data_IF_538214418835
#
_entry.id   IF_538214418835
#
_cell.length_a   1.000
_cell.length_b   1.000
_cell.length_c   1.000
_cell.angle_alpha   90.00
_cell.angle_beta   90.00
_cell.angle_gamma   90.00
#
_symmetry.space_group_name_H-M   'P 1'
#
loop_
_entity.id
_entity.type
_entity.pdbx_description
1 polymer ?
#
# COMPACT_ATOMS: atom_id res chain seq x y z
N UNK A 1 17.35 9.25 -23.76
CA UNK A 1 17.05 9.20 -22.24
C UNK A 1 16.12 7.96 -22.27
N UNK A 2 16.33 7.19 -22.03
CA UNK A 2 15.29 5.70 -21.82
C UNK A 2 14.06 6.22 -20.94
N UNK A 3 14.63 6.82 -19.82
CA UNK A 3 13.13 7.04 -18.67
C UNK A 3 12.26 7.74 -19.09
N UNK A 4 12.72 8.78 -19.82
CA UNK A 4 12.01 9.90 -20.90
C UNK A 4 10.78 9.06 -21.88
N UNK A 5 11.43 8.19 -22.55
CA UNK A 5 10.80 7.46 -23.64
C UNK A 5 9.86 6.33 -22.66
N UNK A 6 10.05 5.83 -22.19
CA UNK A 6 9.01 5.37 -20.58
C UNK A 6 8.19 5.96 -20.76
N UNK A 7 8.30 6.98 -19.94
CA UNK A 7 7.00 7.98 -19.53
C UNK A 7 5.87 7.54 -20.37
N UNK A 8 5.86 7.88 -21.58
CA UNK A 8 5.05 8.48 -22.69
C UNK A 8 4.49 6.90 -23.20
N UNK A 9 5.00 5.64 -22.61
CA UNK A 9 4.88 4.42 -23.33
C UNK A 9 3.37 3.60 -23.05
N UNK A 10 2.69 3.65 -24.12
CA UNK A 10 1.69 2.30 -24.33
C UNK A 10 2.18 1.21 -24.14
N UNK A 11 1.71 0.05 -23.76
CA UNK A 11 2.11 -1.26 -24.31
C UNK A 11 0.36 -1.60 -24.51
N UNK A 12 0.72 -2.42 -25.40
CA UNK A 12 -0.18 -2.62 -26.45
C UNK A 12 -0.59 -4.40 -26.41
N UNK A 13 0.67 -5.11 -25.56
CA UNK A 13 0.73 -6.69 -25.39
C UNK A 13 1.68 -6.66 -23.89
N UNK A 14 1.27 -8.12 -23.23
CA UNK A 14 2.12 -8.23 -22.32
C UNK A 14 3.55 -9.04 -22.99
N UNK A 15 4.38 -7.95 -22.34
CA UNK A 15 5.86 -8.68 -22.46
C UNK A 15 7.18 -8.72 -21.18
N UNK A 16 7.03 -10.20 -21.25
CA UNK A 16 7.91 -10.20 -20.11
C UNK A 16 9.48 -9.91 -19.87
N UNK A 17 9.96 -9.56 -21.22
CA UNK A 17 11.26 -8.81 -21.26
C UNK A 17 11.07 -7.17 -21.05
N UNK A 18 10.09 -6.53 -20.93
CA UNK A 18 9.64 -5.28 -20.69
C UNK A 18 9.48 -5.58 -19.09
N UNK A 19 8.67 -6.21 -18.34
CA UNK A 19 8.75 -6.27 -16.60
C UNK A 19 9.59 -6.73 -16.63
N UNK A 20 10.81 -7.59 -16.65
CA UNK A 20 11.99 -7.31 -16.10
C UNK A 20 12.77 -6.43 -16.45
N UNK A 21 12.64 -5.44 -17.49
CA UNK A 21 13.65 -4.28 -17.36
C UNK A 21 12.94 -2.94 -16.91
N UNK A 22 11.44 -2.94 -16.34
CA UNK A 22 10.84 -2.57 -15.59
C UNK A 22 11.11 -2.35 -14.37
N UNK A 23 11.11 -3.88 -14.05
CA UNK A 23 11.98 -4.09 -12.33
C UNK A 23 12.83 -4.20 -11.92
N UNK A 24 13.91 -4.10 -13.30
CA UNK A 24 15.19 -3.96 -12.67
C UNK A 24 15.54 -2.05 -12.84
N UNK A 25 14.88 -1.30 -13.49
CA UNK A 25 15.09 0.16 -13.55
C UNK A 25 14.44 0.33 -12.07
N UNK A 26 13.03 -0.38 -11.74
CA UNK A 26 12.81 0.69 -10.14
C UNK A 26 14.17 0.16 -9.31
N UNK A 27 14.77 -1.01 -9.13
CA UNK A 27 15.17 -1.55 -8.31
C UNK A 27 16.58 -0.58 -8.24
N UNK A 28 16.73 -0.21 -9.21
CA UNK A 28 18.22 1.12 -9.16
C UNK A 28 18.00 2.03 -8.41
N UNK A 29 16.51 2.62 -7.86
CA UNK A 29 16.28 3.56 -6.90
C UNK A 29 16.66 5.00 -7.74
N UNK A 30 17.68 5.20 -8.36
CA UNK A 30 18.15 6.61 -8.82
C UNK A 30 17.80 6.85 -9.82
N UNK A 31 17.55 5.90 -11.34
CA UNK A 31 17.74 6.11 -12.23
C UNK A 31 16.30 6.92 -12.59
N UNK A 32 15.19 6.11 -12.66
CA UNK A 32 14.00 6.64 -12.97
C UNK A 32 12.65 6.87 -11.46
N UNK A 33 12.22 8.00 -11.52
CA UNK A 33 11.14 8.18 -10.65
C UNK A 33 10.02 7.13 -11.19
N UNK A 34 9.62 6.78 -9.42
CA UNK A 34 8.54 5.72 -10.02
C UNK A 34 7.12 5.97 -10.58
N UNK A 35 6.81 7.18 -9.96
CA UNK A 35 5.66 8.00 -10.50
C UNK A 35 5.63 8.38 -11.51
N UNK A 36 7.46 8.86 -12.58
CA UNK A 36 7.17 9.28 -14.05
C UNK A 36 6.67 8.27 -14.98
N UNK A 37 7.06 6.85 -14.23
CA UNK A 37 6.90 5.49 -15.10
C UNK A 37 5.60 4.49 -14.71
N UNK A 38 5.02 4.85 -13.96
CA UNK A 38 3.93 4.13 -13.32
C UNK A 38 2.91 3.88 -14.53
N UNK A 39 2.09 5.01 -14.72
CA UNK A 39 1.27 4.94 -16.54
C UNK A 39 1.66 4.06 -16.95
N UNK A 40 3.36 3.83 -17.62
CA UNK A 40 3.80 3.23 -18.74
C UNK A 40 3.46 1.02 -17.75
N UNK A 41 4.17 1.72 -16.82
CA UNK A 41 4.18 -0.16 -15.67
C UNK A 41 2.81 -0.78 -15.51
N UNK A 42 1.68 0.41 -15.29
CA UNK A 42 0.78 -0.11 -15.40
C UNK A 42 -0.48 -0.20 -16.68
N UNK A 43 0.09 0.24 -17.85
CA UNK A 43 -0.36 -0.43 -19.46
C UNK A 43 0.28 -1.67 -19.74
N UNK A 44 1.44 -1.94 -19.33
CA UNK A 44 1.77 -3.61 -19.25
C UNK A 44 1.41 -4.06 -18.91
N UNK A 45 1.22 -4.15 -17.41
CA UNK A 45 0.44 -5.23 -16.57
C UNK A 45 -0.88 -4.75 -16.09
N UNK A 46 -1.34 -4.09 -16.92
CA UNK A 46 -2.79 -4.83 -17.62
C UNK A 46 -3.39 -5.54 -18.58
N UNK A 47 -1.81 -5.81 -19.14
CA UNK A 47 -2.09 -6.54 -20.20
C UNK A 47 -1.53 -8.09 -19.67
N UNK A 48 -1.33 -8.62 -18.86
CA UNK A 48 -1.36 -9.52 -17.70
C UNK A 48 -2.25 -10.46 -18.07
N UNK A 49 -2.50 -11.38 -17.47
CA UNK A 49 -3.83 -12.61 -17.68
C UNK A 49 -4.63 -12.27 -16.32
N UNK A 50 -3.52 -12.62 -14.69
CA UNK A 50 -4.22 -12.45 -13.54
C UNK A 50 -4.31 -11.24 -13.06
N UNK A 51 -3.65 -9.86 -13.39
CA UNK A 51 -4.49 -8.31 -13.40
C UNK A 51 -5.75 -8.22 -14.01
N UNK A 52 -5.65 -8.52 -15.63
CA UNK A 52 -6.97 -8.50 -16.22
C UNK A 52 -8.26 -9.60 -15.68
N UNK A 53 -8.04 -10.41 -15.10
CA UNK A 53 -8.87 -11.04 -14.33
C UNK A 53 -9.50 -10.59 -13.48
N UNK A 54 -8.43 -10.07 -12.29
CA UNK A 54 -8.46 -9.39 -10.97
C UNK A 54 -9.60 -7.83 -11.23
N UNK A 55 -9.01 -7.00 -12.54
CA UNK A 55 -9.92 -6.27 -13.05
C UNK A 55 -11.26 -6.48 -13.44
N UNK A 56 -11.21 -7.45 -14.17
CA UNK A 56 -12.85 -8.06 -14.57
C UNK A 56 -13.45 -8.33 -13.42
N UNK A 57 -13.13 -9.21 -12.52
CA UNK A 57 -13.88 -9.43 -11.32
C UNK A 57 -14.73 -8.24 -10.33
N UNK A 58 -13.81 -7.15 -10.50
CA UNK A 58 -14.09 -6.14 -9.64
C UNK A 58 -15.19 -5.73 -10.40
N UNK A 59 -14.86 -5.23 -11.80
CA UNK A 59 -16.32 -4.72 -12.77
C UNK A 59 -17.47 -5.46 -12.29
N UNK A 60 -17.70 -6.66 -12.63
CA UNK A 60 -18.56 -7.49 -12.22
C UNK A 60 -19.51 -8.10 -10.61
N UNK A 61 -18.83 -7.51 -9.54
CA UNK A 61 -19.15 -7.21 -8.11
C UNK A 61 -18.74 -8.15 -7.62
N UNK A 62 -17.79 -9.63 -8.71
CA UNK A 62 -17.93 -10.53 -8.13
C UNK A 62 -16.76 -11.24 -7.83
N UNK A 63 -15.61 -10.05 -7.02
CA UNK A 63 -14.43 -10.96 -5.83
C UNK A 63 -14.48 -11.77 -5.33
N UNK A 64 -15.31 -10.93 -4.40
CA UNK A 64 -16.03 -11.91 -2.93
C UNK A 64 -15.68 -13.07 -3.00
N UNK A 65 -15.70 -14.22 -3.57
CA UNK A 65 -14.72 -15.19 -3.67
C UNK A 65 -13.92 -15.91 -4.09
N UNK A 66 -12.82 -15.10 -4.71
CA UNK A 66 -11.63 -15.18 -5.54
C UNK A 66 -11.07 -14.26 -4.80
N UNK A 67 -10.99 -13.10 -4.32
CA UNK A 67 -10.51 -12.26 -3.50
C UNK A 67 -9.09 -12.74 -2.83
N UNK A 68 -8.88 -14.13 -2.09
CA UNK A 68 -7.82 -14.51 -1.72
C UNK A 68 -7.01 -15.41 -2.66
N UNK A 69 -7.38 -16.11 -3.84
CA UNK A 69 -6.91 -16.12 -4.98
C UNK A 69 -6.15 -15.51 -5.50
N UNK A 70 -6.49 -14.46 -5.65
CA UNK A 70 -6.38 -13.27 -6.67
C UNK A 70 -4.94 -12.36 -6.27
N UNK A 71 -5.16 -12.37 -4.35
CA UNK A 71 -4.08 -11.32 -4.13
C UNK A 71 -3.01 -12.26 -4.01
N UNK A 72 -3.39 -13.51 -3.65
CA UNK A 72 -1.58 -14.32 -3.66
C UNK A 72 -0.91 -14.71 -5.38
N UNK A 73 -2.09 -14.63 -6.16
CA UNK A 73 -1.68 -14.87 -7.71
C UNK A 73 -1.40 -13.25 -8.01
N UNK A 74 -1.56 -12.19 -7.57
CA UNK A 74 -0.74 -10.68 -7.69
C UNK A 74 0.37 -10.59 -7.24
N UNK A 75 0.36 -11.47 -5.83
CA UNK A 75 1.83 -10.96 -5.01
C UNK A 75 3.02 -11.77 -5.61
N UNK A 76 2.47 -13.19 -6.86
CA UNK A 76 3.68 -13.95 -7.72
C UNK A 76 3.96 -12.77 -8.66
N UNK A 77 3.54 -11.70 -8.62
CA UNK A 77 4.20 -10.97 -9.98
C UNK A 77 4.73 -9.38 -9.10
N UNK A 78 6.25 -9.68 -9.20
CA UNK A 78 6.96 -8.92 -8.72
C UNK A 78 6.65 -7.69 -9.26
N UNK A 79 6.39 -6.97 -10.59
CA UNK A 79 6.62 -5.95 -11.03
C UNK A 79 5.45 -5.24 -10.43
N UNK A 80 3.72 -6.10 -10.10
CA UNK A 80 2.58 -5.49 -9.34
C UNK A 80 2.68 -5.09 -8.45
N UNK A 81 3.63 -5.82 -7.39
CA UNK A 81 3.54 -5.21 -5.74
C UNK A 81 4.46 -4.11 -5.93
N UNK A 82 6.12 -4.29 -6.80
CA UNK A 82 6.90 -3.55 -6.93
C UNK A 82 6.20 -2.11 -6.63
N UNK A 83 5.54 -1.28 -7.53
CA UNK A 83 4.71 -0.04 -8.38
C UNK A 83 4.34 0.22 -7.42
N UNK A 84 3.11 -0.54 -6.73
CA UNK A 84 2.43 -0.48 -5.66
C UNK A 84 2.55 0.26 -3.90
N UNK A 85 3.78 -0.38 -4.04
CA UNK A 85 5.06 -0.22 -3.09
C UNK A 85 5.82 1.54 -3.17
N UNK A 86 5.44 1.63 -4.81
CA UNK A 86 6.70 3.14 -4.36
C UNK A 86 5.94 4.64 -4.69
N UNK A 87 4.76 4.41 -5.60
CA UNK A 87 4.18 5.66 -5.97
C UNK A 87 2.97 5.71 -5.67
N UNK A 88 1.73 6.37 -5.48
CA UNK A 88 0.04 6.38 -6.10
C UNK A 88 0.18 5.60 -7.36
N UNK A 89 -1.05 5.15 -7.16
CA UNK A 89 -1.19 4.58 -8.75
C UNK A 89 -2.40 5.46 -9.28
N UNK A 90 -2.42 6.54 -10.42
CA UNK A 90 -3.67 6.83 -10.68
C UNK A 90 -4.15 6.47 -12.21
N UNK A 91 -4.60 5.22 -11.96
CA UNK A 91 -5.39 4.48 -12.95
C UNK A 91 -6.44 3.56 -12.20
N UNK A 92 -7.86 4.67 -12.56
CA UNK A 92 -9.01 4.12 -12.07
C UNK A 92 -9.47 2.89 -11.92
N UNK A 93 -9.20 1.50 -12.76
CA UNK A 93 -9.62 0.27 -12.65
C UNK A 93 -8.43 -0.39 -11.71
N UNK A 94 -7.62 0.11 -11.57
CA UNK A 94 -6.44 -0.43 -10.57
C UNK A 94 -6.50 0.22 -9.09
N UNK A 95 -7.18 1.74 -8.79
CA UNK A 95 -7.76 2.27 -7.99
C UNK A 95 -9.00 1.39 -7.38
N UNK A 96 -9.75 1.40 -8.23
CA UNK A 96 -11.15 0.44 -7.99
C UNK A 96 -10.82 -0.94 -7.20
N UNK A 97 -9.95 -1.97 -8.16
CA UNK A 97 -9.61 -2.87 -7.52
C UNK A 97 -8.73 -2.76 -6.23
N UNK A 98 -8.17 -2.11 -6.00
CA UNK A 98 -7.09 -1.88 -4.65
C UNK A 98 -8.28 -1.32 -3.44
N UNK A 99 -9.11 -1.02 -3.82
CA UNK A 99 -10.05 -0.71 -2.63
C UNK A 99 -10.93 -1.46 -2.50
N UNK A 100 -11.52 -2.23 -3.68
CA UNK A 100 -12.53 -3.64 -3.01
C UNK A 100 -11.48 -4.30 -2.48
N UNK A 101 -10.34 -4.70 -3.15
CA UNK A 101 -9.51 -5.59 -1.94
C UNK A 101 -9.69 -5.60 -0.44
N UNK A 102 -9.15 -3.89 -0.44
CA UNK A 102 -8.90 -3.35 0.68
C UNK A 102 -10.08 -3.63 1.79
N UNK A 103 -11.40 -3.51 1.07
CA UNK A 103 -12.61 -3.49 1.92
C UNK A 103 -12.66 -5.37 2.23
N UNK A 104 -12.53 -6.26 1.49
CA UNK A 104 -12.98 -7.42 1.27
C UNK A 104 -11.83 -8.16 2.02
N UNK A 105 -10.57 -7.69 2.19
CA UNK A 105 -9.76 -8.08 3.16
C UNK A 105 -9.62 -7.86 4.69
N UNK A 106 -10.52 -6.54 4.61
CA UNK A 106 -11.01 -5.98 6.04
C UNK A 106 -12.20 -7.01 6.84
N UNK A 107 -12.79 -6.98 5.74
CA UNK A 107 -14.17 -7.63 6.41
C UNK A 107 -14.05 -9.06 6.78
N UNK A 108 -13.34 -10.14 5.61
CA UNK A 108 -13.08 -11.17 5.46
C UNK A 108 -11.79 -11.65 6.60
N UNK A 109 -11.57 -10.26 7.57
CA UNK A 109 -10.36 -11.03 8.19
C UNK A 109 -10.06 -12.25 9.59
N UNK A 110 -11.02 -12.23 10.19
CA UNK A 110 -11.40 -13.12 10.70
C UNK A 110 -11.15 -14.93 10.00
N UNK A 111 -11.26 -15.08 8.82
CA UNK A 111 -10.95 -16.42 8.24
C UNK A 111 -9.53 -16.21 7.15
N UNK A 112 -9.34 -15.13 7.14
CA UNK A 112 -7.92 -14.61 6.46
C UNK A 112 -6.67 -15.13 7.26
N UNK A 113 -7.06 -13.88 8.65
CA UNK A 113 -6.15 -14.24 9.54
C UNK A 113 -4.33 -14.98 9.21
N UNK A 114 -5.43 -16.25 9.47
CA UNK A 114 -4.07 -17.54 9.25
C UNK A 114 -3.79 -17.97 7.69
N UNK A 115 -3.78 -17.47 6.96
CA UNK A 115 -3.33 -17.31 5.67
C UNK A 115 -1.83 -16.56 5.17
N UNK A 116 -1.09 -17.17 5.80
CA UNK A 116 -0.11 -16.51 5.75
C UNK A 116 1.06 -15.96 4.07
N UNK A 117 -0.04 -16.51 3.18
CA UNK A 117 0.09 -16.20 1.95
C UNK A 117 -0.18 -14.84 1.07
N UNK A 118 -1.31 -14.43 2.20
CA UNK A 118 -1.98 -13.07 1.83
C UNK A 118 -1.07 -12.00 2.61
N UNK A 119 -0.02 -12.23 3.21
CA UNK A 119 0.66 -10.96 3.63
C UNK A 119 1.35 -9.84 3.53
N UNK A 120 1.64 -10.60 2.87
CA UNK A 120 2.63 -10.14 1.24
C UNK A 120 2.22 -9.29 0.52
N UNK A 121 1.21 -9.59 -0.01
CA UNK A 121 -0.14 -8.86 -1.11
C UNK A 121 -0.79 -7.45 0.35
N UNK A 122 -1.46 -8.11 1.21
CA UNK A 122 -1.57 -6.81 2.46
C UNK A 122 -0.91 -5.66 2.86
N UNK A 123 0.32 -6.26 2.84
CA UNK A 123 1.50 -5.07 3.55
C UNK A 123 1.83 -4.53 1.97
N UNK A 124 1.90 -4.65 0.64
CA UNK A 124 1.89 -4.07 -0.07
C UNK A 124 0.78 -2.81 -0.37
N UNK A 125 -0.65 -3.32 -0.27
CA UNK A 125 -1.59 -2.57 -0.24
C UNK A 125 -1.86 -1.98 0.68
N UNK A 126 -1.16 -1.80 2.03
CA UNK A 126 -1.04 -0.90 3.07
C UNK A 126 0.17 0.32 2.86
N UNK A 127 1.16 -0.35 2.09
CA UNK A 127 2.43 0.53 1.53
C UNK A 127 1.77 1.39 0.70
N UNK A 128 1.05 0.84 -0.34
CA UNK A 128 -0.14 1.82 -1.27
C UNK A 128 -1.13 2.37 -0.62
N UNK A 129 -1.43 2.65 0.34
CA UNK A 129 -2.48 3.09 1.10
C UNK A 129 -1.93 4.14 1.78
N UNK A 130 -1.33 4.51 2.60
CA UNK A 130 -0.17 5.04 3.27
C UNK A 130 0.62 6.17 2.30
N UNK A 131 1.33 5.62 0.99
CA UNK A 131 2.13 6.54 -0.25
C UNK A 131 0.81 7.46 -0.61
N UNK A 132 -0.60 6.76 -0.93
CA UNK A 132 -2.01 7.73 -1.53
C UNK A 132 -2.70 8.62 -0.47
N UNK A 133 -1.73 8.74 0.69
CA UNK A 133 -2.87 9.43 2.19
C UNK A 133 -3.66 9.26 2.11
N UNK A 134 -4.22 7.52 1.85
CA UNK A 134 -5.57 6.81 2.13
C UNK A 134 -6.89 7.70 1.78
N UNK A 135 -6.56 7.78 0.50
CA UNK A 135 -7.44 8.56 -0.36
C UNK A 135 -8.82 7.51 -0.81
N UNK A 136 -8.97 6.35 -0.54
CA UNK A 136 -9.58 5.27 -0.40
C UNK A 136 -11.05 5.62 -0.17
N UNK A 137 -12.09 6.20 -0.10
CA UNK A 137 -13.48 6.09 0.68
C UNK A 137 -13.71 5.00 1.27
N UNK A 138 -13.63 5.23 2.85
CA UNK A 138 -13.85 3.84 3.63
C UNK A 138 -15.87 4.03 4.40
N UNK A 139 -16.42 3.00 3.81
CA UNK A 139 -17.75 2.86 4.26
C UNK A 139 -18.00 2.43 5.24
N UNK A 140 -19.53 2.77 6.11
CA UNK A 140 -19.77 2.44 7.16
C UNK A 140 -19.53 1.15 8.15
N UNK A 141 -19.35 0.55 6.81
CA UNK A 141 -19.22 -1.09 7.57
C UNK A 141 -17.68 -1.22 7.60
N UNK A 142 -17.25 -0.64 6.84
CA UNK A 142 -15.30 -0.07 6.80
C UNK A 142 -14.95 0.11 8.17
N UNK A 143 -15.38 0.83 8.75
CA UNK A 143 -15.72 2.15 10.02
C UNK A 143 -15.53 1.10 10.94
N UNK A 144 -16.86 0.85 11.32
CA UNK A 144 -17.05 -0.05 12.26
C UNK A 144 -15.89 -1.49 12.73
N UNK A 145 -15.76 -2.03 11.14
CA UNK A 145 -15.38 -2.78 11.00
C UNK A 145 -13.24 -2.54 11.42
N UNK A 146 -13.17 -1.31 11.01
CA UNK A 146 -11.46 -0.80 12.15
C UNK A 146 -11.61 -0.54 13.35
N UNK A 147 -12.55 0.49 13.85
CA UNK A 147 -12.66 0.70 15.27
C UNK A 147 -12.66 -0.71 15.92
N UNK A 148 -13.03 -1.67 15.29
CA UNK A 148 -13.05 -3.16 16.42
C UNK A 148 -12.00 -3.93 16.09
N UNK A 149 -10.90 -3.55 14.96
CA UNK A 149 -10.16 -3.78 14.61
C UNK A 149 -8.93 -3.34 15.86
N UNK A 150 -9.06 -1.73 15.45
CA UNK A 150 -8.03 -1.05 16.80
C UNK A 150 -7.88 -1.62 18.04
N UNK A 151 -9.66 -1.69 18.73
CA UNK A 151 -9.67 -2.19 19.69
C UNK A 151 -9.27 -3.39 19.94
N UNK A 152 -9.35 -4.83 19.71
CA UNK A 152 -9.26 -5.88 19.30
C UNK A 152 -7.77 -5.96 19.69
N UNK A 153 -6.53 -5.19 18.13
CA UNK A 153 -5.09 -5.13 18.94
C UNK A 153 -4.78 -4.63 19.83
N UNK A 154 -5.42 -3.43 20.53
CA UNK A 154 -5.13 -2.80 21.86
C UNK A 154 -4.89 -3.47 22.56
N UNK A 155 -5.63 -4.10 22.82
CA UNK A 155 -6.37 -5.32 24.13
C UNK A 155 -4.58 -6.52 23.58
N UNK A 156 -4.97 -6.99 22.84
CA UNK A 156 -3.88 -8.21 22.74
C UNK A 156 -2.13 -7.01 22.55
N UNK A 157 -2.03 -6.29 22.42
CA UNK A 157 -0.95 -5.53 22.47
C UNK A 157 -0.89 -5.40 24.38
N UNK A 158 -1.77 -4.98 24.92
CA UNK A 158 -1.78 -4.68 26.40
C UNK A 158 -1.72 -6.01 27.51
N UNK A 159 -2.57 -7.55 26.90
CA UNK A 159 -2.51 -8.17 27.75
C UNK A 159 -1.48 -9.70 26.79
N UNK A 160 -0.43 -9.26 26.54
CA UNK A 160 1.05 -9.99 25.98
C UNK A 160 0.96 -11.22 25.16
N UNK A 161 -0.73 -11.21 24.27
CA UNK A 161 -1.18 -12.61 23.23
C UNK A 161 -0.23 -12.13 22.21
N UNK A 162 -0.79 -13.37 21.38
CA UNK A 162 -0.15 -13.04 20.09
C UNK A 162 -0.94 -12.67 19.40
N UNK A 163 -0.15 -11.29 18.49
CA UNK A 163 -0.71 -10.25 17.37
C UNK A 163 -0.51 -10.43 15.56
N UNK A 164 -1.60 -10.92 15.46
CA UNK A 164 -1.42 -11.42 13.92
C UNK A 164 -1.27 -10.31 13.18
N UNK A 165 0.32 -10.67 12.22
CA UNK A 165 0.21 -9.55 11.65
C UNK A 165 -0.38 -9.36 10.41
N UNK A 166 -1.15 -10.83 9.89
CA UNK A 166 -2.54 -10.05 8.58
C UNK A 166 -3.23 -8.97 9.85
N UNK A 167 -3.68 -8.85 10.79
CA UNK A 167 -4.63 -8.30 11.17
C UNK A 167 -4.09 -6.68 11.62
N UNK A 168 -2.46 -6.71 11.90
CA UNK A 168 -1.29 -5.33 12.03
C UNK A 168 -1.50 -4.69 10.28
N UNK A 169 -1.53 -5.69 9.16
CA UNK A 169 -1.53 -5.23 7.97
C UNK A 169 -3.23 -4.80 7.50
N UNK A 170 -3.92 -4.74 8.08
CA UNK A 170 -5.01 -4.86 7.92
C UNK A 170 -5.28 -3.19 8.31
N UNK A 171 -5.37 -3.46 9.36
CA UNK A 171 -5.34 -1.92 10.61
C UNK A 171 -4.77 -0.33 9.40
N UNK A 172 -3.63 -1.51 9.20
CA UNK A 172 -2.55 -0.28 8.40
C UNK A 172 -2.47 0.10 7.06
N UNK A 173 -3.87 -0.62 6.22
CA UNK A 173 -4.43 0.10 5.03
C UNK A 173 -5.45 1.27 5.52
N UNK A 174 -6.11 1.24 6.46
CA UNK A 174 -6.59 2.27 7.40
C UNK A 174 -6.07 3.53 7.74
N UNK A 175 -5.41 3.28 8.44
CA UNK A 175 -4.89 4.11 9.54
C UNK A 175 -3.22 4.10 9.79
N UNK A 176 -2.83 5.35 9.77
CA UNK A 176 -0.84 4.95 9.48
C UNK A 176 -0.29 4.82 10.95
N UNK A 177 0.42 3.67 11.21
CA UNK A 177 1.19 2.83 11.99
C UNK A 177 1.52 3.66 13.42
N UNK A 178 2.46 5.12 12.92
CA UNK A 178 3.23 5.64 13.61
C UNK A 178 2.11 6.32 15.01
N UNK A 179 0.80 6.76 14.63
CA UNK A 179 -0.41 6.58 15.45
C UNK A 179 -0.52 6.26 17.21
N UNK A 180 0.00 4.45 16.47
CA UNK A 180 -0.32 4.17 17.91
C UNK A 180 1.11 3.62 18.71
N UNK A 181 0.95 3.79 19.84
CA UNK A 181 1.74 3.59 20.72
C UNK A 181 3.14 2.67 20.96
N UNK A 182 1.79 1.13 20.66
CA UNK A 182 2.33 -0.33 20.38
C UNK A 182 3.33 -0.56 19.27
N UNK A 183 3.41 0.26 18.02
CA UNK A 183 4.06 0.40 16.82
C UNK A 183 5.69 0.74 17.39
N UNK A 184 5.93 1.69 18.11
CA UNK A 184 6.97 2.25 18.28
C UNK A 184 8.34 0.92 18.94
N UNK A 185 7.46 0.27 19.83
CA UNK A 185 8.55 -0.67 20.50
C UNK A 185 8.37 -2.37 19.63
N UNK A 186 7.45 -2.97 19.12
CA UNK A 186 7.14 -3.78 18.50
C UNK A 186 8.34 -4.12 17.75
N UNK A 187 8.88 -5.86 18.34
CA UNK A 187 9.83 -6.29 17.19
C UNK A 187 9.08 -6.60 15.83
N UNK A 188 9.59 -6.16 14.61
CA UNK A 188 8.76 -6.75 13.65
C UNK A 188 8.35 -7.94 13.40
N UNK A 189 6.66 -8.21 13.43
CA UNK A 189 6.24 -9.26 13.04
C UNK A 189 6.90 -9.90 11.48
N UNK A 190 7.62 -11.28 11.61
CA UNK A 190 8.32 -11.68 10.21
C UNK A 190 6.95 -11.28 9.10
N UNK A 191 7.66 -10.36 7.76
CA UNK A 191 6.91 -10.10 7.10
C UNK A 191 6.39 -8.78 6.97
N UNK A 192 6.64 -7.94 7.82
CA UNK A 192 5.67 -6.60 8.20
C UNK A 192 7.34 -5.22 8.03
N UNK A 193 8.18 -6.03 7.96
CA UNK A 193 9.34 -5.04 8.05
C UNK A 193 9.67 -3.71 7.27
N UNK A 194 9.20 -4.19 6.27
CA UNK A 194 9.26 -2.92 4.91
C UNK A 194 7.96 -1.96 5.51
N UNK A 195 6.84 -2.63 5.94
CA UNK A 195 5.58 -1.81 6.73
C UNK A 195 6.49 -1.02 7.74
N UNK A 196 6.46 -1.40 8.90
CA UNK A 196 6.84 -0.58 9.53
C UNK A 196 7.95 0.53 9.68
N UNK A 197 8.95 -0.03 8.70
CA UNK A 197 10.11 0.87 8.11
C UNK A 197 9.47 2.11 7.86
N UNK A 198 8.48 2.30 7.05
CA UNK A 198 7.69 2.76 6.40
C UNK A 198 6.98 3.84 6.92
N UNK A 199 6.14 3.47 7.33
CA UNK A 199 4.59 3.72 8.54
C UNK A 199 5.26 4.18 9.64
N UNK A 200 6.12 3.81 10.79
CA UNK A 200 6.57 4.33 11.69
C UNK A 200 8.03 4.89 11.85
N UNK A 201 9.03 3.81 11.21
CA UNK A 201 10.56 4.48 11.59
C UNK A 201 10.59 5.51 10.61
N UNK A 202 10.41 5.65 9.20
CA UNK A 202 10.63 6.87 8.41
C UNK A 202 10.43 8.30 9.46
N UNK A 203 8.84 7.94 9.50
CA UNK A 203 7.63 9.26 10.22
C UNK A 203 8.29 9.76 11.28
N UNK A 204 8.84 8.64 11.99
CA UNK A 204 9.28 8.79 13.36
C UNK A 204 11.26 9.94 13.19
N UNK A 205 11.72 9.61 12.18
CA UNK A 205 12.95 9.72 11.37
C UNK A 205 12.55 11.51 10.83
N UNK A 206 11.31 11.41 10.26
CA UNK A 206 10.61 12.78 9.56
C UNK A 206 10.46 13.79 10.48
N UNK A 207 10.07 13.26 11.71
CA UNK A 207 9.32 14.25 12.99
C UNK A 207 10.71 14.64 13.62
N UNK A 208 11.69 13.83 13.77
CA UNK A 208 13.11 14.12 14.03
C UNK A 208 13.68 15.14 13.48
N UNK A 209 13.74 15.23 11.96
CA UNK A 209 14.64 16.20 11.65
C UNK A 209 13.57 17.34 11.57
N UNK A 210 12.58 17.38 11.51
CA UNK A 210 11.62 18.35 11.01
C UNK A 210 11.79 19.55 12.38
N UNK A 211 12.20 19.23 13.80
CA UNK A 211 12.57 19.49 14.64
C UNK A 211 14.37 20.82 14.74
N UNK A 212 14.78 20.10 13.75
CA UNK A 212 16.04 20.55 13.44
C UNK A 212 16.24 21.32 12.43
N UNK A 213 15.17 21.52 11.39
CA UNK A 213 14.99 22.60 10.15
C UNK A 213 15.05 23.66 10.38
N UNK A 214 16.09 24.79 10.45
CA UNK A 214 15.87 25.93 10.54
C UNK A 214 14.64 26.73 10.03
N UNK A 215 14.31 27.37 10.56
CA UNK A 215 13.16 28.30 10.26
C UNK A 215 14.07 29.13 9.97
N UNK A 216 14.38 29.40 8.01
CA UNK A 216 14.61 30.70 7.41
C UNK A 216 14.44 32.06 7.49
N UNK A 217 13.05 32.46 7.88
CA UNK A 217 12.56 33.72 7.95
C UNK A 217 11.31 33.36 9.24
N UNK A 218 11.42 34.47 9.98
CA UNK A 218 9.51 34.45 10.42
C UNK A 218 8.69 34.05 9.56
N UNK A 219 7.26 33.90 9.90
CA UNK A 219 6.23 33.70 9.10
C UNK A 219 5.23 34.68 9.18
N UNK A 220 5.40 35.43 8.12
CA UNK A 220 5.01 37.08 8.29
C UNK A 220 3.69 37.15 7.57
N UNK A 221 3.31 36.09 6.92
CA UNK A 221 1.87 35.65 6.02
C UNK A 221 1.00 35.16 7.34
N UNK A 222 -0.43 36.20 7.50
CA UNK A 222 -1.17 36.10 8.75
C UNK A 222 -2.18 34.52 7.93
N UNK A 223 -2.26 33.77 6.91
CA UNK A 223 -2.80 32.96 6.61
C UNK A 223 -1.78 31.92 7.20
N UNK A 224 -0.30 31.97 6.57
CA UNK A 224 0.54 31.00 7.20
C UNK A 224 0.55 30.90 8.53
N UNK A 225 0.22 31.89 9.59
CA UNK A 225 0.45 31.79 10.98
C UNK A 225 -1.18 30.84 10.97
N UNK A 226 -2.19 31.09 10.53
CA UNK A 226 -3.79 30.19 11.12
C UNK A 226 -3.58 28.71 11.19
N UNK A 227 -2.60 28.32 10.10
CA UNK A 227 -2.34 26.72 10.02
C UNK A 227 -1.39 26.07 10.48
N UNK A 228 -0.53 26.65 11.20
CA UNK A 228 0.55 26.19 11.88
C UNK A 228 0.28 25.47 13.08
#
# INVERSE_FOLDING_TARGET
NLGVTLTSFTAKSFSSQLEKSYLNLLNLETVVRPDGISHSVISLLKHHNTVKEAISHTKKNDIKNSVCELCIRLSNIPLFLKIIELCPIADLEIESLLKNFRKILLLERQTLSNNHKLLRFQSSLALQCFTNEFIYEETEEETLAVENLETVLQQSFAGDEDVSSYQISCLSSYRPLHLYPWATDVIPPSGLEPLLERQVIEVNQELALRRNIPRLKPIENDVSLAVQ
#
